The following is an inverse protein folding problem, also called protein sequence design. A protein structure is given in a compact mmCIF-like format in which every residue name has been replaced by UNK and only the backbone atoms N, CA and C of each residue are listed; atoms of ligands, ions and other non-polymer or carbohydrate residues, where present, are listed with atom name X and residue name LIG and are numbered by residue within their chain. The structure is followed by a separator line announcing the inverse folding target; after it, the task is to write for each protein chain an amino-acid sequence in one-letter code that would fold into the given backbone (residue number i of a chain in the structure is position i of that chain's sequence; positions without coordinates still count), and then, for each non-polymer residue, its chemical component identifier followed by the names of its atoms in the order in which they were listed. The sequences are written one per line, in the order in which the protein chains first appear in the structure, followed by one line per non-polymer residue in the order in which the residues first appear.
data_IF_138028034812
#
_entry.id   IF_138028034812
#
_cell.length_a   1.000
_cell.length_b   1.000
_cell.length_c   1.000
_cell.angle_alpha   90.00
_cell.angle_beta   90.00
_cell.angle_gamma   90.00
#
_symmetry.space_group_name_H-M   'P 1'
#
loop_
_entity.id
_entity.type
_entity.pdbx_description
1 polymer ?
#
# COMPACT_ATOMS: atom_id res chain seq x y z
N UNK A 1 6.41 -5.87 -7.07
CA UNK A 1 6.73 -4.97 -6.57
C UNK A 1 6.58 -3.57 -7.60
N UNK A 2 5.63 -2.78 -8.20
CA UNK A 2 4.95 -1.65 -8.81
C UNK A 2 5.66 -0.24 -8.12
N UNK A 3 6.38 0.17 -8.74
CA UNK A 3 6.91 1.78 -7.99
C UNK A 3 6.74 2.61 -9.27
N UNK A 4 5.92 3.49 -8.93
CA UNK A 4 4.69 4.98 -9.69
C UNK A 4 6.05 5.88 -9.45
N UNK A 5 6.50 6.42 -9.73
CA UNK A 5 7.21 7.62 -9.96
C UNK A 5 6.45 8.96 -9.93
N UNK A 6 5.88 10.17 -9.04
CA UNK A 6 4.94 10.96 -9.52
C UNK A 6 6.24 11.95 -9.54
N UNK A 7 6.21 12.59 -10.66
CA UNK A 7 7.17 14.29 -11.09
C UNK A 7 6.22 14.93 -10.53
N UNK A 8 6.90 15.88 -9.30
CA UNK A 8 6.35 17.02 -8.73
C UNK A 8 5.28 16.54 -7.08
N UNK A 9 6.14 15.44 -6.50
CA UNK A 9 5.03 15.33 -5.60
C UNK A 9 5.74 16.65 -4.52
N UNK A 10 5.57 17.64 -4.15
CA UNK A 10 5.55 19.12 -3.99
C UNK A 10 5.41 18.92 -1.38
N UNK A 11 5.12 17.81 -1.49
CA UNK A 11 4.88 18.00 -0.34
C UNK A 11 4.82 16.27 1.04
N UNK A 12 5.71 15.70 0.80
CA UNK A 12 5.65 14.48 1.39
C UNK A 12 4.77 14.01 2.89
N UNK A 13 4.81 15.45 3.50
CA UNK A 13 3.65 14.85 4.53
C UNK A 13 2.13 15.16 4.09
N UNK A 14 2.01 16.06 3.69
CA UNK A 14 0.35 16.42 2.89
C UNK A 14 0.00 15.13 2.00
N UNK A 15 0.72 14.30 1.50
CA UNK A 15 0.41 13.59 0.65
C UNK A 15 0.17 11.58 1.56
N UNK A 16 1.62 11.81 2.21
CA UNK A 16 1.29 10.31 3.50
C UNK A 16 -0.03 10.92 3.99
N UNK A 17 -0.71 12.60 4.34
CA UNK A 17 -1.80 12.43 5.24
C UNK A 17 -3.04 12.10 3.95
N UNK A 18 -2.71 12.53 2.89
CA UNK A 18 -4.29 12.22 2.07
C UNK A 18 -4.15 10.63 2.03
N UNK A 19 -2.95 10.08 1.75
CA UNK A 19 -3.16 8.10 2.21
C UNK A 19 -3.57 7.72 3.25
N UNK A 20 -3.22 8.18 4.47
CA UNK A 20 -3.41 8.26 5.81
C UNK A 20 -5.39 8.17 5.98
N UNK A 21 -5.75 8.90 5.36
CA UNK A 21 -6.82 9.58 5.66
C UNK A 21 -8.01 8.38 4.92
N UNK A 22 -7.37 8.52 3.68
CA UNK A 22 -7.68 7.45 2.44
C UNK A 22 -7.89 6.24 2.71
N UNK A 23 -7.27 5.84 3.67
CA UNK A 23 -7.03 4.50 4.02
C UNK A 23 -7.98 4.47 5.51
N UNK A 24 -7.97 5.28 6.24
CA UNK A 24 -8.81 5.19 7.48
C UNK A 24 -10.64 5.33 6.88
N UNK A 25 -10.62 5.93 5.82
CA UNK A 25 -12.58 5.52 5.19
C UNK A 25 -12.50 4.40 4.71
N UNK A 26 -11.22 3.59 4.81
CA UNK A 26 -11.61 2.10 4.08
C UNK A 26 -11.85 1.03 5.15
N UNK A 27 -11.57 1.55 6.66
CA UNK A 27 -11.64 1.14 7.82
C UNK A 27 -10.22 0.49 8.03
N UNK A 28 -9.15 0.62 7.49
CA UNK A 28 -7.68 0.41 8.00
C UNK A 28 -7.31 0.91 8.84
N UNK A 29 -6.84 0.17 9.81
CA UNK A 29 -6.37 1.02 11.36
C UNK A 29 -5.09 1.51 10.76
N UNK A 30 -4.56 2.42 10.99
CA UNK A 30 -2.83 2.77 10.63
C UNK A 30 -2.31 3.41 11.43
N UNK A 31 -0.65 3.55 11.13
CA UNK A 31 0.17 4.00 12.36
C UNK A 31 1.30 4.82 11.07
N UNK A 32 1.57 6.09 11.71
CA UNK A 32 2.56 6.67 11.07
C UNK A 32 4.39 6.18 11.38
N UNK A 33 4.79 6.47 10.77
CA UNK A 33 6.25 5.92 11.21
C UNK A 33 7.19 6.82 10.44
N UNK A 34 8.55 6.99 10.71
CA UNK A 34 9.37 7.76 10.70
C UNK A 34 11.11 6.66 10.18
N UNK A 35 12.01 6.85 9.25
CA UNK A 35 13.14 5.99 9.37
C UNK A 35 13.80 6.58 10.39
N UNK A 36 15.04 5.81 10.65
CA UNK A 36 15.98 6.62 11.22
C UNK A 36 17.08 7.05 10.23
N UNK A 37 18.40 8.36 10.54
CA UNK A 37 19.32 8.95 9.64
C UNK A 37 18.60 10.63 9.71
N UNK A 38 19.42 11.22 9.36
CA UNK A 38 19.30 12.46 9.05
C UNK A 38 18.59 13.42 8.34
N UNK A 39 18.28 12.29 6.98
CA UNK A 39 17.03 12.20 6.05
C UNK A 39 16.59 11.31 5.96
N UNK A 40 15.15 11.06 6.71
CA UNK A 40 14.38 9.79 7.24
C UNK A 40 13.01 10.14 6.10
N UNK A 41 12.89 8.91 5.62
CA UNK A 41 11.32 8.69 5.06
C UNK A 41 10.77 8.55 5.80
N UNK A 42 9.54 9.26 5.19
CA UNK A 42 8.55 8.77 5.96
C UNK A 42 7.34 8.45 5.88
N UNK A 43 6.33 7.48 6.62
CA UNK A 43 5.45 6.83 5.97
C UNK A 43 4.59 5.99 7.13
N UNK A 44 3.27 5.26 6.55
CA UNK A 44 1.92 5.28 7.30
C UNK A 44 2.03 3.43 6.70
N UNK A 45 1.88 3.02 8.24
CA UNK A 45 1.37 1.27 8.06
C UNK A 45 0.15 1.55 8.18
N UNK A 46 -0.83 0.19 7.74
CA UNK A 46 -1.64 0.01 7.90
C UNK A 46 -2.34 -1.40 7.87
N UNK A 47 -3.49 -1.86 8.96
CA UNK A 47 -3.68 -3.24 9.03
C UNK A 47 -5.58 -3.41 8.97
N UNK A 48 -6.07 -4.54 8.69
CA UNK A 48 -7.40 -4.47 8.93
C UNK A 48 -8.23 -3.90 7.29
N UNK A 49 -9.69 -3.71 7.25
CA UNK A 49 -10.40 -3.31 6.23
C UNK A 49 -10.45 -4.42 5.53
N UNK A 50 -10.15 -4.23 4.10
CA UNK A 50 -9.91 -5.07 2.82
C UNK A 50 -8.39 -5.62 2.55
N UNK A 51 -7.52 -5.34 3.44
CA UNK A 51 -6.24 -5.84 3.50
C UNK A 51 -5.79 -6.69 4.71
N UNK A 52 -4.81 -7.66 4.26
CA UNK A 52 -4.05 -7.78 5.84
C UNK A 52 -3.37 -7.06 6.68
N UNK A 53 -2.36 -6.69 5.31
CA UNK A 53 -1.88 -5.08 5.85
C UNK A 53 -1.32 -4.28 4.62
N UNK A 54 -0.81 -3.44 4.56
CA UNK A 54 -0.41 -2.12 3.60
C UNK A 54 0.92 -1.29 4.22
N UNK A 55 1.88 -0.68 3.23
CA UNK A 55 2.18 0.35 3.98
C UNK A 55 2.90 1.18 2.76
N UNK A 56 2.76 2.52 2.93
CA UNK A 56 3.29 3.87 2.58
C UNK A 56 4.34 4.10 2.58
N UNK A 57 4.92 4.06 1.30
CA UNK A 57 6.59 4.79 1.79
C UNK A 57 7.04 6.38 1.08
N UNK A 58 7.34 6.99 1.91
CA UNK A 58 7.64 8.50 1.14
C UNK A 58 8.96 8.88 1.40
N UNK A 59 10.11 8.28 0.18
CA UNK A 59 11.79 8.57 0.35
C UNK A 59 12.23 9.67 0.34
N UNK A 60 12.98 10.23 1.57
CA UNK A 60 13.80 11.25 1.92
C UNK A 60 14.57 11.58 0.13
N UNK A 61 14.86 10.25 -0.63
CA UNK A 61 15.64 10.71 -1.93
C UNK A 61 14.61 11.02 -3.09
N UNK A 62 13.25 10.89 -2.75
CA UNK A 62 12.08 11.21 -3.68
C UNK A 62 11.39 9.68 -4.21
N UNK A 63 10.31 10.15 -4.55
CA UNK A 63 9.33 8.74 -5.06
C UNK A 63 8.25 8.74 -3.92
N UNK A 64 7.28 7.57 -3.91
CA UNK A 64 6.57 6.76 -3.67
C UNK A 64 6.54 5.21 -3.75
N UNK A 65 6.56 4.56 -2.84
CA UNK A 65 6.17 2.93 -2.84
C UNK A 65 5.35 2.61 -2.05
N UNK A 66 4.15 2.07 -2.66
CA UNK A 66 3.47 1.17 -1.98
C UNK A 66 3.09 -0.18 -2.04
N UNK A 67 3.28 -1.31 -0.88
CA UNK A 67 3.00 -2.51 -1.09
C UNK A 67 2.21 -3.03 0.21
N UNK A 68 1.68 -3.66 -0.32
CA UNK A 68 0.24 -4.38 0.47
C UNK A 68 -0.14 -6.07 0.08
N UNK A 69 -0.76 -6.43 1.46
CA UNK A 69 -0.75 -8.44 1.64
C UNK A 69 -2.28 -7.90 1.58
N UNK A 70 -2.92 -8.76 0.75
CA UNK A 70 -4.29 -8.72 0.79
C UNK A 70 -4.45 -10.26 1.94
N UNK A 71 -5.77 -10.80 2.20
CA UNK A 71 -6.28 -12.07 2.57
C UNK A 71 -5.89 -13.32 0.83
N UNK A 72 -5.78 -14.30 1.72
CA UNK A 72 -5.52 -15.47 0.86
C UNK A 72 -6.92 -15.52 -0.21
N UNK A 73 -6.95 -15.97 -1.04
CA UNK A 73 -8.10 -16.13 -2.14
C UNK A 73 -8.68 -17.20 -1.61
N UNK A 74 -9.87 -17.64 -1.30
CA UNK A 74 -10.32 -19.36 -1.18
C UNK A 74 -10.14 -20.19 -3.15
N UNK A 75 -8.78 -20.82 -3.18
CA UNK A 75 -8.60 -21.34 -4.49
C UNK A 75 -8.01 -22.40 -3.99
N UNK A 76 -7.82 -23.43 -4.99
CA UNK A 76 -6.76 -24.49 -5.74
C UNK A 76 -5.90 -23.91 -6.22
N UNK A 77 -4.76 -23.72 -5.93
CA UNK A 77 -3.61 -23.15 -7.44
C UNK A 77 -3.52 -23.85 -7.82
N UNK A 78 -3.43 -24.92 -8.39
CA UNK A 78 -3.50 -25.66 -9.62
C UNK A 78 -4.80 -25.12 -10.39
N UNK A 79 -6.05 -25.35 -10.10
CA UNK A 79 -7.04 -24.51 -10.43
C UNK A 79 -6.90 -23.40 -10.96
N UNK A 80 -6.37 -22.01 -10.46
CA UNK A 80 -6.24 -20.99 -10.66
C UNK A 80 -4.78 -20.16 -11.57
N UNK A 81 -4.16 -21.38 -11.16
CA UNK A 81 -2.78 -21.51 -12.18
C UNK A 81 -2.73 -22.49 -14.11
N UNK A 82 -3.75 -22.82 -13.82
CA UNK A 82 -4.27 -23.86 -15.33
C UNK A 82 -5.36 -23.86 -15.36
N UNK A 83 -6.28 -23.30 -14.77
CA UNK A 83 -8.07 -22.97 -15.47
C UNK A 83 -8.09 -22.05 -16.31
N UNK A 84 -8.81 -22.09 -17.50
CA UNK A 84 -9.02 -21.26 -18.09
C UNK A 84 -10.15 -20.25 -17.61
N UNK A 85 -10.57 -19.22 -17.53
CA UNK A 85 -11.54 -18.32 -16.53
C UNK A 85 -12.70 -18.76 -17.72
N UNK A 86 -13.76 -19.62 -16.77
CA UNK A 86 -15.10 -19.41 -17.94
C UNK A 86 -15.88 -18.61 -17.01
N UNK A 87 -16.56 -17.72 -18.13
CA UNK A 87 -17.24 -16.26 -17.79
C UNK A 87 -18.36 -17.09 -17.13
N UNK A 88 -19.15 -16.53 -15.68
CA UNK A 88 -20.03 -16.43 -14.94
C UNK A 88 -21.55 -16.62 -15.34
N UNK A 89 -22.09 -17.39 -15.59
CA UNK A 89 -23.34 -17.16 -16.02
C UNK A 89 -24.12 -15.74 -16.09
#
# INVERSE_FOLDING_TARGET
MYIAQRPGSDDPEDDLRRVEAFWQRLGITTKRYRSGGDDPDLGVSGRGGPVTSIDFLSSAEGGYSIDGGSPCADGDFGELATGTPSPAP
#
